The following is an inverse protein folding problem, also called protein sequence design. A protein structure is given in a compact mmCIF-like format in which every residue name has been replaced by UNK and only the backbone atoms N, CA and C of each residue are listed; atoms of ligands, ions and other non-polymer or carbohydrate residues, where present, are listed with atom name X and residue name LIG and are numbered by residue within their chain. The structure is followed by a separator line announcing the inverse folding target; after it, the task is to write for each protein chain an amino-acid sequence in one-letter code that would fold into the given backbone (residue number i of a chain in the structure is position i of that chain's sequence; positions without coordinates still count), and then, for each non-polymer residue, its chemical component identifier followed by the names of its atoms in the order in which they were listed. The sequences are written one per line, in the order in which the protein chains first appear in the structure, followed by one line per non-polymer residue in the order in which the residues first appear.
data_IF_884121928001
#
_entry.id   IF_884121928001
#
_cell.length_a   1.000
_cell.length_b   1.000
_cell.length_c   1.000
_cell.angle_alpha   90.00
_cell.angle_beta   90.00
_cell.angle_gamma   90.00
#
_symmetry.space_group_name_H-M   'P 1'
#
loop_
_entity.id
_entity.type
_entity.pdbx_description
1 polymer ?
#
# COMPACT_ATOMS: atom_id res chain seq x y z
N UNK A 1 27.03 -19.85 37.02
CA UNK A 1 26.18 -19.10 37.08
C UNK A 1 26.02 -18.06 36.05
N UNK A 2 24.68 -18.09 35.52
CA UNK A 2 25.11 -17.26 34.38
C UNK A 2 24.63 -16.36 34.28
N UNK A 3 24.98 -14.70 34.06
CA UNK A 3 25.10 -13.52 34.46
C UNK A 3 24.07 -12.93 33.91
N UNK A 4 23.49 -12.01 34.67
CA UNK A 4 21.95 -11.53 34.52
C UNK A 4 21.90 -10.46 33.05
N UNK A 5 22.76 -10.24 32.22
CA UNK A 5 23.49 -10.24 30.98
C UNK A 5 23.03 -11.09 30.32
N UNK A 6 23.46 -11.98 30.35
CA UNK A 6 23.10 -13.65 29.22
C UNK A 6 21.67 -13.93 29.70
N UNK A 7 20.69 -13.40 30.86
CA UNK A 7 19.55 -13.98 31.41
C UNK A 7 18.56 -12.67 30.35
N UNK A 8 19.31 -11.46 30.52
CA UNK A 8 18.48 -10.92 29.38
C UNK A 8 18.14 -11.09 28.35
N UNK A 9 19.50 -10.93 27.95
CA UNK A 9 20.14 -11.01 26.52
C UNK A 9 19.73 -12.56 26.01
N UNK A 10 18.86 -13.42 26.25
CA UNK A 10 18.64 -14.75 26.52
C UNK A 10 17.12 -14.49 25.93
N UNK A 11 16.38 -13.59 26.86
CA UNK A 11 14.93 -13.28 27.14
C UNK A 11 14.76 -12.40 25.92
N UNK A 12 15.19 -11.45 25.65
CA UNK A 12 15.26 -10.71 24.08
C UNK A 12 15.46 -11.16 22.62
N UNK A 13 16.40 -12.11 22.66
CA UNK A 13 16.66 -13.14 21.86
C UNK A 13 15.59 -14.30 21.34
N UNK A 14 15.02 -14.47 22.68
CA UNK A 14 13.98 -15.48 22.43
C UNK A 14 12.39 -14.84 22.15
N UNK A 15 12.23 -13.58 22.64
CA UNK A 15 10.97 -12.97 22.27
C UNK A 15 11.20 -12.55 20.92
N UNK A 16 12.48 -11.96 20.57
CA UNK A 16 12.43 -11.26 18.73
C UNK A 16 12.72 -12.64 17.91
N UNK A 17 12.41 -14.01 18.14
CA UNK A 17 12.73 -15.33 17.33
C UNK A 17 10.80 -15.32 17.20
N UNK A 18 10.31 -15.54 18.47
CA UNK A 18 8.65 -15.46 18.71
C UNK A 18 8.05 -14.77 18.11
N UNK A 19 8.67 -13.20 17.96
CA UNK A 19 7.95 -12.18 16.81
C UNK A 19 8.27 -12.44 15.58
N UNK A 20 9.64 -13.09 15.06
CA UNK A 20 10.20 -12.92 14.14
C UNK A 20 9.34 -14.20 13.07
N UNK A 21 8.52 -14.80 14.13
CA UNK A 21 7.84 -16.16 13.84
C UNK A 21 6.47 -15.66 13.29
N UNK A 22 5.70 -14.34 13.47
CA UNK A 22 4.61 -13.99 12.89
C UNK A 22 5.09 -13.47 11.92
N UNK A 23 6.01 -12.49 11.68
CA UNK A 23 6.14 -11.56 10.87
C UNK A 23 6.70 -12.70 9.47
N UNK A 24 6.09 -12.54 8.52
CA UNK A 24 6.51 -13.23 7.32
C UNK A 24 7.62 -12.94 6.72
N UNK A 25 8.59 -13.96 6.89
CA UNK A 25 9.93 -13.68 6.54
C UNK A 25 10.47 -12.61 5.31
N UNK A 26 10.56 -11.89 5.03
CA UNK A 26 11.06 -10.66 3.36
C UNK A 26 12.59 -11.63 2.99
N UNK A 27 11.66 -12.42 2.09
CA UNK A 27 12.69 -12.78 0.96
C UNK A 27 12.35 -12.36 -0.09
N UNK A 28 13.59 -11.47 -1.18
CA UNK A 28 13.57 -11.08 -2.94
C UNK A 28 11.98 -11.56 -3.35
N UNK A 29 11.98 -12.86 -3.11
CA UNK A 29 10.74 -12.91 -4.26
C UNK A 29 9.66 -12.08 -3.37
N UNK A 30 9.54 -12.48 -2.06
CA UNK A 30 8.38 -11.59 -1.11
C UNK A 30 7.89 -10.23 -1.66
N UNK A 31 9.17 -9.55 -1.92
CA UNK A 31 9.64 -7.91 -2.09
C UNK A 31 9.27 -7.66 -3.57
N UNK A 32 9.17 -8.61 -4.66
CA UNK A 32 9.04 -8.40 -5.95
C UNK A 32 7.47 -8.57 -5.94
N UNK A 33 6.78 -9.24 -5.43
CA UNK A 33 5.27 -9.92 -5.13
C UNK A 33 4.62 -8.45 -4.29
N UNK A 34 5.18 -8.16 -3.42
CA UNK A 34 5.10 -6.72 -2.73
C UNK A 34 5.17 -5.74 -3.86
N UNK A 35 6.22 -4.97 -4.81
CA UNK A 35 6.58 -4.48 -5.70
C UNK A 35 5.26 -4.72 -7.31
N UNK A 36 5.05 -5.88 -6.89
CA UNK A 36 4.27 -6.06 -8.48
C UNK A 36 2.62 -5.07 -7.69
N UNK A 37 2.21 -5.87 -6.79
CA UNK A 37 1.07 -5.28 -5.80
C UNK A 37 0.96 -3.62 -6.29
N UNK A 38 2.73 -3.01 -5.49
CA UNK A 38 2.06 -1.82 -5.12
C UNK A 38 2.21 -1.31 -6.67
N UNK A 39 2.23 -1.66 -7.58
CA UNK A 39 2.47 -0.70 -9.08
C UNK A 39 0.84 -1.03 -9.33
N UNK A 40 0.02 -2.08 -9.35
CA UNK A 40 -0.90 -2.45 -9.86
C UNK A 40 -2.36 -0.78 -8.32
N UNK A 41 -1.83 -1.19 -7.84
CA UNK A 41 -2.29 -0.13 -6.75
C UNK A 41 -2.33 1.42 -7.13
N UNK A 42 -0.77 1.53 -7.28
CA UNK A 42 -1.07 2.64 -7.33
C UNK A 42 -1.23 3.42 -8.91
N UNK A 43 -1.18 2.27 -9.91
CA UNK A 43 -1.71 2.35 -11.16
C UNK A 43 -2.61 3.38 -11.51
N UNK A 44 -3.58 3.55 -10.87
CA UNK A 44 -4.97 4.20 -11.21
C UNK A 44 -5.20 5.09 -9.90
N UNK A 45 -4.09 5.19 -9.22
CA UNK A 45 -4.55 6.30 -7.99
C UNK A 45 -4.91 7.61 -8.25
N UNK A 46 -4.22 8.35 -9.10
CA UNK A 46 -5.06 9.57 -9.93
C UNK A 46 -6.15 9.10 -10.33
N UNK A 47 -6.96 8.41 -11.41
CA UNK A 47 -7.89 8.05 -11.26
C UNK A 47 -8.87 8.24 -10.25
N UNK A 48 -8.56 7.38 -8.87
CA UNK A 48 -9.42 7.25 -8.15
C UNK A 48 -9.91 8.74 -6.80
N UNK A 49 -8.90 9.22 -6.67
CA UNK A 49 -8.59 10.38 -6.05
C UNK A 49 -9.85 11.58 -7.22
N UNK A 50 -9.48 11.22 -8.48
CA UNK A 50 -10.15 12.25 -9.60
C UNK A 50 -11.66 12.05 -9.46
N UNK A 51 -12.48 10.60 -9.24
CA UNK A 51 -13.11 10.41 -9.05
C UNK A 51 -13.98 10.62 -7.12
N UNK A 52 -13.04 10.84 -6.19
CA UNK A 52 -13.38 11.26 -4.97
C UNK A 52 -13.60 12.83 -5.23
N UNK A 53 -13.10 13.66 -6.07
CA UNK A 53 -13.15 15.09 -6.55
C UNK A 53 -14.74 15.25 -7.00
N UNK A 54 -14.73 14.60 -7.62
CA UNK A 54 -15.76 15.01 -8.66
C UNK A 54 -16.98 14.49 -7.62
N UNK A 55 -17.02 13.43 -6.50
CA UNK A 55 -18.39 12.90 -5.66
C UNK A 55 -18.19 13.67 -4.67
N UNK A 56 -17.34 14.39 -3.64
CA UNK A 56 -17.21 15.45 -2.74
C UNK A 56 -18.37 16.21 -3.04
N UNK A 57 -19.23 17.08 -2.05
CA UNK A 57 -19.88 17.95 -2.12
C UNK A 57 -19.14 19.11 -1.12
N UNK A 58 -17.95 19.31 -0.42
CA UNK A 58 -17.14 20.03 0.42
C UNK A 58 -16.16 20.70 -0.87
N UNK A 59 -16.30 21.94 -1.42
CA UNK A 59 -15.00 22.48 -1.86
C UNK A 59 -13.70 22.73 -1.15
N UNK A 60 -13.62 22.10 -0.34
CA UNK A 60 -12.13 22.00 0.21
C UNK A 60 -11.46 20.65 0.35
N UNK A 61 -12.49 19.32 0.24
CA UNK A 61 -12.23 17.90 -0.23
C UNK A 61 -12.72 17.92 -1.45
N UNK A 62 -13.04 18.59 -2.74
CA UNK A 62 -12.92 18.57 -3.97
C UNK A 62 -11.55 19.39 -4.49
N UNK A 63 -11.10 20.56 -3.76
CA UNK A 63 -9.70 20.86 -4.31
C UNK A 63 -8.59 19.98 -3.47
N UNK A 64 -8.69 19.42 -2.56
CA UNK A 64 -7.91 18.61 -2.03
C UNK A 64 -7.65 17.38 -2.92
N UNK A 65 -8.81 16.68 -3.14
CA UNK A 65 -8.45 15.31 -4.10
C UNK A 65 -8.16 15.76 -5.75
N UNK A 66 -7.98 16.78 -6.01
CA UNK A 66 -8.16 17.13 -7.15
C UNK A 66 -6.13 17.34 -7.29
N UNK A 67 -5.81 18.48 -6.22
CA UNK A 67 -4.34 18.23 -5.95
C UNK A 67 -3.78 16.95 -6.05
N UNK A 68 -3.90 16.10 -4.79
CA UNK A 68 -3.26 14.78 -4.61
C UNK A 68 -3.37 13.50 -5.97
N UNK A 69 -4.69 13.97 -6.70
CA UNK A 69 -4.66 12.98 -8.06
C UNK A 69 -3.31 13.33 -8.72
N UNK A 70 -2.83 14.64 -8.76
CA UNK A 70 -1.82 15.09 -9.86
C UNK A 70 -0.61 14.28 -9.11
N UNK A 71 -0.26 14.45 -7.88
CA UNK A 71 0.62 14.12 -7.41
C UNK A 71 0.80 12.50 -7.73
N UNK A 72 -0.22 11.81 -7.06
CA UNK A 72 -0.50 10.36 -7.39
C UNK A 72 -0.41 9.69 -8.97
N UNK A 73 -0.36 10.57 -9.66
CA UNK A 73 -0.44 9.75 -10.80
C UNK A 73 0.77 9.07 -11.43
N UNK A 74 1.44 9.35 -10.92
CA UNK A 74 3.41 9.02 -11.33
C UNK A 74 3.80 8.07 -9.97
N UNK A 75 2.96 7.75 -9.13
CA UNK A 75 3.32 6.71 -8.12
C UNK A 75 3.68 5.20 -8.47
N UNK A 76 3.70 4.86 -9.29
CA UNK A 76 3.26 3.31 -9.95
C UNK A 76 4.81 2.82 -10.69
N UNK A 77 4.95 4.55 -11.00
CA UNK A 77 6.69 4.62 -11.75
C UNK A 77 7.80 3.94 -10.78
N UNK A 78 7.65 4.26 -9.65
CA UNK A 78 8.64 3.71 -8.30
C UNK A 78 8.60 2.70 -8.40
N UNK A 79 7.55 1.73 -8.12
CA UNK A 79 7.37 -0.12 -7.90
C UNK A 79 7.98 -0.91 -9.45
N UNK A 80 7.70 0.32 -10.76
CA UNK A 80 7.99 -0.57 -11.79
C UNK A 80 9.32 -0.05 -12.37
N UNK A 81 10.09 1.19 -11.41
CA UNK A 81 11.79 1.06 -11.71
C UNK A 81 12.51 -0.25 -10.91
N UNK A 82 11.54 -0.49 -10.02
CA UNK A 82 12.28 -1.17 -8.81
C UNK A 82 12.04 -2.47 -9.26
N UNK A 83 10.82 -2.77 -9.43
CA UNK A 83 10.98 -4.43 -10.45
C UNK A 83 11.77 -4.45 -11.98
N UNK A 84 12.10 -3.34 -12.67
CA UNK A 84 13.03 -3.44 -13.37
C UNK A 84 14.20 -4.07 -12.74
N UNK A 85 14.70 -2.83 -11.68
CA UNK A 85 15.85 -3.07 -10.83
C UNK A 85 16.21 -4.85 -10.86
N UNK A 86 14.98 -5.61 -10.46
CA UNK A 86 15.14 -7.23 -9.94
C UNK A 86 14.73 -7.84 -10.98
N UNK A 87 14.75 -7.58 -12.67
CA UNK A 87 14.60 -7.85 -14.12
C UNK A 87 13.63 -8.31 -14.20
N UNK A 88 12.47 -8.33 -13.86
CA UNK A 88 11.07 -8.08 -13.64
C UNK A 88 10.49 -6.99 -14.33
N UNK A 89 9.26 -7.13 -15.08
CA UNK A 89 7.90 -6.75 -15.21
C UNK A 89 7.03 -6.71 -14.69
N UNK A 90 6.21 -5.45 -14.46
CA UNK A 90 4.66 -5.56 -14.07
C UNK A 90 3.70 -7.02 -14.55
N UNK A 91 2.88 -7.23 -13.53
CA UNK A 91 2.23 -8.85 -14.51
C UNK A 91 0.90 -7.78 -15.17
N UNK A 92 0.64 -8.28 -16.29
CA UNK A 92 -0.78 -7.94 -16.65
C UNK A 92 -2.03 -8.35 -16.30
N UNK A 93 -1.89 -9.17 -14.95
CA UNK A 93 -3.20 -9.15 -14.07
C UNK A 93 -3.27 -8.25 -12.53
N UNK A 94 -4.15 -7.65 -12.80
CA UNK A 94 -4.66 -6.62 -11.34
C UNK A 94 -4.69 -8.01 -10.18
N UNK A 95 -4.06 -8.06 -9.12
CA UNK A 95 -4.34 -8.58 -8.54
C UNK A 95 -5.77 -8.93 -7.55
N UNK A 96 -6.44 -9.48 -7.35
CA UNK A 96 -7.68 -9.56 -6.71
C UNK A 96 -7.93 -8.74 -5.63
N UNK A 97 -7.35 -8.52 -4.28
CA UNK A 97 -7.24 -7.79 -3.71
C UNK A 97 -7.11 -6.07 -4.05
N UNK A 98 -6.25 -5.94 -4.93
CA UNK A 98 -5.84 -4.32 -5.55
C UNK A 98 -7.23 -4.45 -6.52
N UNK A 99 -8.01 -5.07 -7.38
CA UNK A 99 -9.26 -4.96 -7.73
C UNK A 99 -10.50 -4.77 -6.65
N UNK A 100 -10.60 -5.48 -5.67
CA UNK A 100 -12.07 -5.58 -4.30
C UNK A 100 -11.45 -3.78 -4.18
N UNK A 101 -10.07 -3.85 -3.96
CA UNK A 101 -10.03 -2.23 -3.56
C UNK A 101 -10.26 -1.19 -4.11
N UNK A 102 -10.62 -1.49 -5.46
CA UNK A 102 -10.45 -0.25 -6.57
C UNK A 102 -11.90 -0.53 -5.78
N UNK A 103 -13.22 -1.23 -6.34
CA UNK A 103 -14.71 -1.86 -6.55
C UNK A 103 -15.32 -1.25 -5.24
N UNK A 104 -14.70 -1.20 -4.16
CA UNK A 104 -14.68 -0.45 -2.47
C UNK A 104 -14.37 1.11 -2.40
N UNK A 105 -13.67 1.62 -3.15
CA UNK A 105 -13.16 3.17 -3.89
C UNK A 105 -14.68 3.86 -4.64
N UNK A 106 -14.75 2.87 -6.09
CA UNK A 106 -15.66 3.41 -6.81
C UNK A 106 -16.88 3.24 -6.35
N UNK A 107 -17.02 1.81 -5.19
CA UNK A 107 -18.76 1.82 -4.57
C UNK A 107 -18.84 2.65 -3.43
N UNK A 108 -18.25 3.66 -3.17
CA UNK A 108 -18.47 4.97 -2.48
C UNK A 108 -19.09 6.16 -2.58
N UNK A 109 -20.42 6.33 -2.43
CA UNK A 109 -21.85 7.56 -2.42
C UNK A 109 -21.20 8.67 -1.78
N UNK A 110 -21.85 10.06 -2.80
CA UNK A 110 -21.26 11.46 -2.59
C UNK A 110 -21.71 11.69 -0.77
N UNK A 111 -22.56 11.12 -0.21
CA UNK A 111 -22.97 10.70 1.05
C UNK A 111 -22.15 10.59 2.15
N UNK A 112 -21.64 9.46 1.51
CA UNK A 112 -20.40 9.40 2.78
C UNK A 112 -19.06 9.70 2.28
N UNK A 113 -18.83 11.27 1.10
CA UNK A 113 -17.34 11.11 1.02
C UNK A 113 -16.12 11.11 1.78
N UNK A 114 -16.41 11.20 3.41
CA UNK A 114 -15.40 11.11 4.25
C UNK A 114 -14.83 10.02 3.97
N UNK A 115 -15.47 8.63 4.00
CA UNK A 115 -14.96 7.32 3.46
C UNK A 115 -13.87 7.20 2.94
N UNK A 116 -13.35 8.17 1.88
CA UNK A 116 -12.28 8.80 0.77
C UNK A 116 -11.38 9.11 1.11
N UNK A 117 -11.24 9.20 2.90
CA UNK A 117 -10.57 10.07 3.55
C UNK A 117 -9.94 8.97 4.44
N UNK A 118 -10.66 8.07 4.92
CA UNK A 118 -10.67 6.79 5.94
C UNK A 118 -9.62 5.80 4.84
N UNK A 119 -9.92 5.39 3.43
CA UNK A 119 -10.02 4.54 2.60
C UNK A 119 -8.53 4.56 2.12
N UNK A 120 -7.80 6.14 2.07
CA UNK A 120 -6.32 6.86 1.20
C UNK A 120 -5.11 5.78 0.99
#
# INVERSE_FOLDING_TARGET
MVSMREQLEALTVGMARQVAGWLPAVTPERYVAFLDMMYHYTLRSGDRLRLAAERATLPELKAFFAELAADEQSHYQLAKADLAAFGRTPSDATPREVSAFHAFWEGIPAERQLSFLGAL
#
